data_IF_624510821017
#
_entry.id   IF_624510821017
#
_cell.length_a   1.000
_cell.length_b   1.000
_cell.length_c   1.000
_cell.angle_alpha   90.00
_cell.angle_beta   90.00
_cell.angle_gamma   90.00
#
_symmetry.space_group_name_H-M   'P 1'
#
loop_
_entity.id
_entity.type
_entity.pdbx_description
1 polymer ?
#
# COMPACT_ATOMS: atom_id res chain seq x y z
N UNK A 1 15.78 21.79 -1.04
CA UNK A 1 15.06 20.23 -0.96
C UNK A 1 14.69 19.98 0.43
N UNK A 2 13.18 19.71 0.42
CA UNK A 2 12.44 19.86 1.35
C UNK A 2 11.94 18.72 2.47
N UNK A 3 12.47 17.55 1.72
CA UNK A 3 11.84 16.16 1.95
C UNK A 3 12.59 15.69 3.57
N UNK A 4 12.17 15.03 4.34
CA UNK A 4 12.75 14.49 5.23
C UNK A 4 13.83 13.80 5.17
N UNK A 5 13.88 12.75 3.93
CA UNK A 5 14.90 12.37 3.15
C UNK A 5 14.88 12.55 1.89
N UNK A 6 16.20 13.45 1.72
CA UNK A 6 16.52 13.55 0.09
C UNK A 6 17.71 13.04 -0.68
N UNK A 7 17.55 12.30 -1.72
CA UNK A 7 18.40 12.05 -2.40
C UNK A 7 18.67 12.62 -3.80
N UNK A 8 19.61 12.36 -4.81
CA UNK A 8 20.27 13.08 -5.55
C UNK A 8 20.82 12.05 -6.88
N UNK A 9 21.21 10.84 -6.05
CA UNK A 9 21.54 9.75 -7.00
C UNK A 9 21.29 8.30 -6.35
N UNK A 10 21.70 7.23 -6.53
CA UNK A 10 21.91 5.72 -5.97
C UNK A 10 20.79 5.32 -5.45
N UNK A 11 21.18 4.28 -3.88
CA UNK A 11 19.97 3.58 -3.78
C UNK A 11 19.78 3.98 -2.50
N UNK A 12 18.13 4.62 -2.26
CA UNK A 12 17.35 4.60 -0.73
C UNK A 12 16.63 3.51 -0.76
N UNK A 13 16.79 3.39 0.44
CA UNK A 13 15.98 1.79 1.34
C UNK A 13 15.79 2.54 2.33
N UNK A 14 13.93 2.64 2.99
CA UNK A 14 13.38 2.89 4.13
C UNK A 14 12.77 1.47 4.13
N UNK A 15 13.08 0.28 5.70
CA UNK A 15 12.65 -0.36 6.04
C UNK A 15 12.05 -0.43 7.27
N UNK A 16 10.96 -1.62 7.82
CA UNK A 16 10.44 -1.94 9.09
C UNK A 16 10.10 -0.42 10.13
N UNK A 17 9.72 0.67 9.31
CA UNK A 17 9.76 2.40 9.72
C UNK A 17 8.36 2.92 9.70
N UNK A 18 7.99 3.62 10.88
CA UNK A 18 6.51 4.01 10.75
C UNK A 18 6.74 5.82 10.86
N UNK A 19 6.11 6.57 9.77
CA UNK A 19 6.25 7.57 9.93
C UNK A 19 4.62 8.75 10.29
N UNK A 20 4.82 8.82 11.88
CA UNK A 20 3.11 9.10 12.35
C UNK A 20 2.98 10.44 13.14
N UNK A 21 1.55 10.91 12.28
CA UNK A 21 1.25 12.32 13.28
C UNK A 21 2.55 13.53 12.48
N UNK A 22 3.23 13.44 11.56
CA UNK A 22 3.99 14.66 11.29
C UNK A 22 3.46 15.64 10.62
N UNK A 23 4.02 16.68 11.06
CA UNK A 23 3.54 17.69 10.55
C UNK A 23 4.40 18.48 9.56
N UNK A 24 4.06 18.72 8.17
CA UNK A 24 5.01 19.00 7.35
C UNK A 24 4.53 20.42 6.50
N UNK A 25 5.60 21.34 6.42
CA UNK A 25 5.04 22.85 5.73
C UNK A 25 4.64 22.33 4.49
N UNK A 26 3.74 22.76 3.65
CA UNK A 26 3.20 22.72 2.28
C UNK A 26 4.59 23.32 1.59
N UNK A 27 5.05 22.35 0.31
CA UNK A 27 6.18 22.52 -0.40
C UNK A 27 5.67 23.36 -1.47
N UNK A 28 5.74 24.78 -1.16
CA UNK A 28 5.36 26.25 -2.86
C UNK A 28 4.05 26.67 -2.63
N UNK A 29 4.22 27.29 -0.62
CA UNK A 29 3.22 28.23 -0.62
C UNK A 29 3.14 29.93 -1.87
N UNK A 30 1.69 30.00 -2.66
CA UNK A 30 1.68 31.33 -2.92
C UNK A 30 1.71 31.43 -4.70
N UNK A 31 0.68 32.12 -5.01
CA UNK A 31 0.58 32.30 -6.50
C UNK A 31 1.34 33.10 -7.27
N UNK A 32 2.62 33.47 -6.66
CA UNK A 32 3.80 33.95 -7.71
C UNK A 32 5.36 33.77 -7.88
N UNK A 33 5.38 32.64 -9.19
CA UNK A 33 6.86 32.41 -9.03
C UNK A 33 6.87 33.45 -10.69
N UNK A 34 7.10 34.55 -10.94
CA UNK A 34 7.13 34.56 -12.50
C UNK A 34 8.55 33.90 -12.63
N UNK A 35 8.74 32.88 -13.98
CA UNK A 35 10.04 32.32 -14.01
C UNK A 35 9.66 30.60 -15.03
N UNK A 36 10.23 30.04 -15.88
CA UNK A 36 9.99 29.04 -16.44
C UNK A 36 10.61 28.16 -15.76
N UNK A 37 10.32 28.55 -14.48
CA UNK A 37 11.09 27.18 -13.50
C UNK A 37 10.69 27.75 -12.01
N UNK A 38 9.59 26.82 -11.37
CA UNK A 38 9.75 25.34 -10.71
C UNK A 38 8.35 25.29 -10.00
N UNK A 39 7.16 23.77 -10.93
CA UNK A 39 6.89 23.37 -10.13
C UNK A 39 7.28 22.22 -9.28
N UNK A 40 7.35 23.01 -7.92
CA UNK A 40 9.08 21.73 -7.22
C UNK A 40 7.55 20.63 -6.34
N UNK A 41 7.22 19.58 -7.06
CA UNK A 41 6.54 18.74 -6.30
C UNK A 41 7.54 17.35 -5.89
N UNK A 42 7.83 18.26 -4.75
CA UNK A 42 8.97 17.37 -4.10
C UNK A 42 8.30 16.56 -2.56
N UNK A 43 8.87 15.31 -2.45
CA UNK A 43 7.81 14.64 -1.36
C UNK A 43 8.55 15.27 -0.29
N UNK A 44 7.35 14.75 0.74
CA UNK A 44 7.51 15.68 2.10
C UNK A 44 8.49 14.21 3.09
N UNK A 45 7.95 13.29 2.81
CA UNK A 45 8.65 12.19 3.66
C UNK A 45 10.18 11.74 2.45
N UNK A 46 10.21 11.63 1.17
CA UNK A 46 10.94 11.19 0.37
C UNK A 46 10.96 11.88 -0.62
N UNK A 47 12.04 12.54 -1.09
CA UNK A 47 12.34 13.06 -2.43
C UNK A 47 13.42 12.60 -3.25
N UNK A 48 13.18 11.86 -4.03
CA UNK A 48 14.58 11.48 -5.09
C UNK A 48 14.65 12.18 -6.65
N UNK A 49 15.36 12.82 -6.19
CA UNK A 49 15.31 13.49 -7.53
C UNK A 49 16.98 13.78 -8.58
N UNK A 50 17.23 13.85 -9.85
CA UNK A 50 18.24 13.12 -10.75
C UNK A 50 18.77 12.41 -10.81
N UNK A 51 18.94 11.93 -11.69
CA UNK A 51 19.91 10.63 -12.54
C UNK A 51 19.57 9.66 -11.23
N UNK A 52 19.96 7.98 -12.46
CA UNK A 52 19.78 6.86 -11.77
C UNK A 52 19.31 7.01 -10.34
N UNK A 53 18.14 6.13 -10.11
CA UNK A 53 17.77 6.56 -8.50
C UNK A 53 16.91 5.13 -8.04
N UNK A 54 17.13 4.92 -7.32
CA UNK A 54 16.27 3.63 -6.39
C UNK A 54 15.70 4.02 -5.38
N UNK A 55 14.32 3.69 -5.32
CA UNK A 55 13.60 3.76 -4.37
C UNK A 55 13.19 2.62 -3.60
N UNK A 56 13.66 1.49 -2.29
CA UNK A 56 13.22 0.57 -2.00
C UNK A 56 12.45 1.14 -0.59
N UNK A 57 10.95 0.50 -0.74
CA UNK A 57 10.10 0.68 0.68
C UNK A 57 9.69 -0.24 1.20
N UNK A 58 9.78 -1.00 2.45
CA UNK A 58 9.38 -2.00 2.75
C UNK A 58 9.12 -2.19 4.18
N UNK A 59 7.76 -2.84 4.63
CA UNK A 59 7.07 -2.90 5.60
C UNK A 59 7.29 -1.57 6.67
N UNK A 60 6.27 -0.57 5.75
CA UNK A 60 6.62 1.03 6.59
C UNK A 60 4.78 1.43 6.65
N UNK A 61 4.86 2.03 7.53
CA UNK A 61 3.16 2.77 7.96
C UNK A 61 3.45 4.36 8.00
N UNK A 62 2.56 4.79 6.84
CA UNK A 62 2.62 6.13 6.77
C UNK A 62 1.76 7.02 7.08
N UNK A 63 1.24 7.13 8.26
CA UNK A 63 -0.24 7.45 9.12
C UNK A 63 -0.60 8.98 9.48
N UNK A 64 -1.51 9.44 9.14
CA UNK A 64 -1.86 10.77 8.96
C UNK A 64 -0.88 11.86 9.22
N UNK A 65 -0.08 11.77 8.60
CA UNK A 65 0.99 12.77 8.47
C UNK A 65 0.06 13.91 7.42
N UNK A 66 0.27 15.21 7.57
CA UNK A 66 -0.53 16.32 7.59
C UNK A 66 0.51 17.65 6.64
N UNK A 67 -0.09 18.42 5.63
CA UNK A 67 0.71 19.53 5.44
C UNK A 67 0.08 20.84 5.81
N UNK A 68 0.80 21.54 7.06
CA UNK A 68 0.31 22.83 6.90
C UNK A 68 0.43 24.09 6.14
N UNK A 69 -0.75 24.90 6.05
CA UNK A 69 -1.15 25.71 4.80
C UNK A 69 -0.58 25.65 3.68
N UNK A 70 -1.30 24.43 3.30
CA UNK A 70 -0.84 23.84 1.22
C UNK A 70 -2.30 24.28 0.45
N UNK A 71 -1.78 24.99 -0.42
CA UNK A 71 -2.66 25.26 -1.17
C UNK A 71 -3.62 24.63 -1.70
N UNK A 72 -4.92 24.29 -1.63
CA UNK A 72 -6.19 23.29 -2.37
C UNK A 72 -5.74 22.90 -3.94
N UNK A 73 -5.22 24.43 -5.09
CA UNK A 73 -5.15 23.71 -6.21
C UNK A 73 -3.57 22.75 -6.48
N UNK A 74 -2.68 22.81 -5.44
CA UNK A 74 -1.27 22.23 -5.55
C UNK A 74 -1.34 21.02 -5.18
N UNK A 75 -0.40 20.40 -5.81
CA UNK A 75 -0.02 18.76 -5.65
C UNK A 75 0.87 19.02 -4.80
N UNK A 76 0.52 17.96 -3.37
CA UNK A 76 1.56 18.15 -2.21
C UNK A 76 2.03 16.47 -2.11
N UNK A 77 2.80 15.72 -2.23
CA UNK A 77 3.06 14.53 -2.20
C UNK A 77 4.35 14.08 -0.97
N UNK A 78 3.67 12.96 -0.23
CA UNK A 78 4.57 12.39 0.73
C UNK A 78 6.16 11.45 0.32
N UNK A 79 5.90 10.82 -0.90
CA UNK A 79 7.00 10.41 -1.68
C UNK A 79 7.15 10.61 -3.12
N UNK A 80 7.98 11.34 -3.36
CA UNK A 80 7.86 12.03 -4.86
C UNK A 80 9.82 11.04 -5.65
N UNK A 81 9.67 11.03 -7.09
CA UNK A 81 10.35 10.34 -7.53
C UNK A 81 10.52 10.62 -8.97
N UNK A 82 11.53 11.57 -9.84
CA UNK A 82 11.72 11.98 -10.92
C UNK A 82 13.17 11.76 -11.56
N UNK A 83 12.81 11.80 -13.02
CA UNK A 83 14.28 11.51 -13.59
C UNK A 83 13.86 12.35 -14.78
N UNK A 84 15.85 12.74 -14.84
CA UNK A 84 16.14 13.48 -16.11
C UNK A 84 16.91 13.24 -17.12
N UNK A 85 16.85 11.86 -16.99
CA UNK A 85 18.03 10.73 -18.11
C UNK A 85 17.17 9.82 -18.55
N UNK A 86 16.25 9.85 -18.28
CA UNK A 86 14.72 8.67 -18.69
C UNK A 86 14.83 7.90 -18.02
N UNK A 87 13.87 6.55 -18.64
CA UNK A 87 13.05 5.50 -17.25
C UNK A 87 13.78 4.67 -17.04
N UNK A 88 14.97 4.01 -17.72
CA UNK A 88 15.40 2.84 -17.39
C UNK A 88 16.93 3.24 -16.10
N UNK A 89 16.56 4.76 -15.68
CA UNK A 89 17.88 4.98 -15.01
C UNK A 89 16.77 4.86 -13.18
N UNK A 90 15.73 4.85 -12.91
CA UNK A 90 14.58 4.91 -11.95
C UNK A 90 14.09 3.96 -11.75
N UNK A 91 14.27 3.08 -10.27
CA UNK A 91 13.69 2.27 -10.23
C UNK A 91 12.92 2.01 -8.52
N UNK A 92 11.90 1.94 -8.47
CA UNK A 92 10.91 2.37 -7.27
C UNK A 92 10.10 0.63 -7.02
N UNK A 93 10.58 0.36 -5.65
CA UNK A 93 9.71 -1.13 -5.51
C UNK A 93 9.32 -0.43 -3.62
N UNK A 94 7.92 -0.51 -3.72
CA UNK A 94 7.21 -0.51 -2.62
C UNK A 94 6.59 -2.07 -2.31
N UNK A 95 7.12 -2.04 -1.44
CA UNK A 95 6.05 -3.69 -0.41
C UNK A 95 6.02 -3.24 1.15
N UNK A 96 4.37 -3.72 1.11
CA UNK A 96 3.84 -3.55 2.51
C UNK A 96 3.85 -2.88 3.14
N UNK A 97 3.52 -1.47 2.34
CA UNK A 97 3.30 0.20 2.60
C UNK A 97 2.37 0.41 3.22
N UNK A 98 1.65 0.87 4.20
CA UNK A 98 -0.23 1.16 4.41
C UNK A 98 0.11 2.84 4.54
N UNK A 99 -0.43 3.83 3.64
CA UNK A 99 -0.39 5.03 3.47
C UNK A 99 -1.68 5.62 3.59
N UNK A 100 -2.12 5.89 5.02
CA UNK A 100 -3.41 6.35 5.29
C UNK A 100 -3.42 7.72 6.53
N UNK A 101 -4.86 8.38 5.78
CA UNK A 101 -5.07 9.98 6.65
C UNK A 101 -4.12 10.86 6.16
N UNK A 102 -3.09 10.90 4.94
CA UNK A 102 -2.38 11.56 4.35
C UNK A 102 -3.18 12.44 3.55
N UNK A 103 -4.09 12.43 3.54
CA UNK A 103 -4.78 13.40 1.80
C UNK A 103 -5.66 14.21 2.75
N UNK A 104 -5.76 15.80 2.58
CA UNK A 104 -6.28 16.65 2.86
C UNK A 104 -7.73 16.90 2.34
N UNK A 105 -8.94 17.09 2.51
CA UNK A 105 -10.14 16.99 1.49
C UNK A 105 -9.80 18.05 1.26
N UNK A 106 -10.37 18.28 -0.58
CA UNK A 106 -10.35 18.84 -1.21
C UNK A 106 -9.09 19.71 -1.56
N UNK A 107 -8.06 18.59 -1.41
CA UNK A 107 -7.14 18.81 -2.15
C UNK A 107 -6.38 18.34 -2.83
N UNK A 108 -5.07 18.49 -3.55
CA UNK A 108 -4.69 18.00 -4.73
C UNK A 108 -3.07 16.59 -4.19
N UNK A 109 -3.27 16.89 -3.05
CA UNK A 109 -2.46 16.03 -1.76
C UNK A 109 -2.25 14.20 -2.46
N UNK A 110 -1.49 13.53 -2.75
CA UNK A 110 -0.83 12.35 -2.97
C UNK A 110 -0.08 11.17 -1.88
N UNK A 111 0.06 9.89 -2.03
CA UNK A 111 1.09 9.13 -1.41
C UNK A 111 1.92 9.44 -2.07
N UNK A 112 2.32 8.86 -3.62
CA UNK A 112 3.16 8.58 -4.43
C UNK A 112 2.61 9.83 -5.55
N UNK A 113 3.68 10.39 -5.83
CA UNK A 113 4.01 11.16 -7.24
C UNK A 113 5.25 10.70 -8.14
N UNK A 114 5.00 10.40 -9.27
CA UNK A 114 6.62 10.01 -10.30
C UNK A 114 6.04 10.30 -11.59
N UNK A 115 7.05 10.36 -11.64
CA UNK A 115 7.28 10.55 -13.83
C UNK A 115 6.76 9.50 -14.46
N UNK A 116 5.72 9.64 -15.17
CA UNK A 116 4.81 8.84 -16.33
C UNK A 116 5.87 7.48 -17.04
N UNK A 117 7.07 8.07 -17.36
CA UNK A 117 7.93 7.55 -17.95
C UNK A 117 8.40 6.10 -17.21
N UNK A 118 8.28 5.61 -16.23
CA UNK A 118 9.07 4.78 -15.33
C UNK A 118 7.49 3.71 -14.58
N UNK A 119 7.29 2.78 -14.19
CA UNK A 119 6.27 2.21 -13.66
C UNK A 119 7.01 1.29 -12.07
N UNK A 120 6.49 2.38 -11.22
CA UNK A 120 6.52 1.19 -9.76
C UNK A 120 6.28 0.05 -9.35
N UNK A 121 6.89 -0.98 -9.18
CA UNK A 121 6.53 -2.11 -8.67
C UNK A 121 6.34 -2.12 -7.45
N UNK A 122 4.67 -3.08 -7.06
CA UNK A 122 4.10 -2.46 -6.12
C UNK A 122 4.05 -3.54 -5.60
N UNK A 123 3.70 -4.08 -4.19
CA UNK A 123 3.33 -5.33 -3.40
C UNK A 123 2.86 -5.11 -2.04
N UNK A 124 1.35 -5.52 -1.85
CA UNK A 124 0.77 -5.30 -0.56
C UNK A 124 0.77 -3.98 -0.16
N UNK A 125 0.60 -3.10 -1.63
CA UNK A 125 0.56 -1.28 -0.82
C UNK A 125 -0.70 -0.92 -0.58
N UNK A 126 -0.90 -0.13 0.28
CA UNK A 126 -2.54 0.83 0.27
C UNK A 126 -1.94 2.36 0.78
N UNK A 127 -2.67 3.17 -0.47
CA UNK A 127 -2.46 4.81 -0.58
C UNK A 127 -3.72 5.29 -0.90
N UNK A 128 -3.80 6.34 -0.59
CA UNK A 128 -4.83 7.52 -0.46
C UNK A 128 -5.02 7.70 -1.95
N UNK A 129 -4.02 8.28 -2.27
CA UNK A 129 -4.04 8.77 -3.98
C UNK A 129 -2.58 8.50 -4.64
N UNK A 130 -2.65 8.07 -5.72
CA UNK A 130 -1.10 8.33 -6.70
C UNK A 130 -1.56 8.92 -8.14
N UNK A 131 -0.35 9.69 -7.97
CA UNK A 131 -0.72 11.16 -9.71
C UNK A 131 0.59 10.49 -10.32
N UNK A 132 1.01 10.43 -11.50
CA UNK A 132 1.76 10.81 -11.96
C UNK A 132 1.88 11.71 -12.94
N UNK A 133 2.73 12.31 -13.41
CA UNK A 133 3.39 13.51 -14.65
C UNK A 133 4.61 13.57 -15.87
N UNK A 134 4.09 14.00 -16.93
CA UNK A 134 4.95 13.98 -17.89
C UNK A 134 5.33 15.78 -18.27
N UNK A 135 6.90 15.90 -18.90
CA UNK A 135 6.58 17.14 -19.20
C UNK A 135 7.09 17.16 -20.32
N UNK A 136 6.65 17.73 -21.07
CA UNK A 136 6.63 18.40 -22.49
C UNK A 136 7.50 19.12 -22.35
N UNK A 137 8.20 19.24 -23.55
CA UNK A 137 9.21 20.96 -23.60
C UNK A 137 7.83 21.67 -24.76
N UNK A 138 8.26 22.74 -24.54
CA UNK A 138 7.16 23.61 -24.81
C UNK A 138 8.08 25.04 -25.70
N UNK A 139 9.24 25.38 -25.33
CA UNK A 139 10.89 25.73 -25.56
C UNK A 139 11.76 25.15 -25.05
N UNK A 140 12.45 25.90 -25.51
CA UNK A 140 13.86 25.64 -25.10
C UNK A 140 13.75 26.43 -23.58
N UNK A 141 12.91 26.47 -22.89
CA UNK A 141 12.94 27.49 -21.42
C UNK A 141 11.88 26.82 -20.74
N UNK A 142 10.57 26.46 -21.42
CA UNK A 142 9.45 26.48 -21.20
C UNK A 142 9.02 24.79 -21.46
N UNK A 143 8.94 24.27 -20.36
CA UNK A 143 7.65 22.79 -20.18
C UNK A 143 6.72 22.75 -19.82
N UNK A 144 5.36 22.19 -20.46
CA UNK A 144 4.24 21.97 -20.05
C UNK A 144 3.96 20.85 -19.33
N UNK A 145 3.69 21.20 -17.75
CA UNK A 145 3.32 19.75 -16.84
C UNK A 145 1.75 18.91 -17.41
N UNK A 146 1.84 17.82 -17.40
CA UNK A 146 0.69 16.89 -17.37
C UNK A 146 0.70 16.40 -16.39
N UNK A 147 -0.08 16.45 -15.00
CA UNK A 147 -0.52 15.14 -14.42
C UNK A 147 -1.10 14.75 -14.09
N UNK A 148 -1.79 13.52 -13.58
CA UNK A 148 -3.11 13.06 -13.72
C UNK A 148 -2.97 12.10 -12.76
N UNK A 149 -4.30 11.94 -12.22
CA UNK A 149 -4.39 10.45 -11.08
C UNK A 149 -4.24 9.42 -11.85
N UNK A 150 -3.51 8.23 -11.22
CA UNK A 150 -3.60 6.99 -11.14
C UNK A 150 -4.61 6.26 -10.72
N UNK A 151 -5.57 5.83 -11.54
CA UNK A 151 -6.51 4.92 -10.58
C UNK A 151 -6.50 3.68 -10.19
N UNK A 152 -5.78 3.10 -11.00
CA UNK A 152 -4.95 1.68 -10.89
C UNK A 152 -3.84 1.53 -10.34
N UNK A 153 -3.23 0.66 -9.80
CA UNK A 153 -1.66 -0.01 -9.76
C UNK A 153 -1.55 -1.50 -9.13
N UNK A 154 -1.17 -2.48 -10.28
CA UNK A 154 -1.03 -3.91 -9.57
C UNK A 154 -0.25 -3.86 -8.30
N UNK A 155 -1.14 -4.49 -7.47
CA UNK A 155 -0.22 -4.93 -5.98
C UNK A 155 -0.72 -3.73 -4.77
N UNK A 156 -1.36 -2.54 -5.68
CA UNK A 156 -2.06 -1.91 -4.54
C UNK A 156 -3.27 -1.79 -4.47
N UNK A 157 -3.92 -1.03 -3.19
CA UNK A 157 -5.55 -0.62 -3.02
C UNK A 157 -5.17 1.02 -2.60
N UNK A 158 -5.79 1.48 -3.93
CA UNK A 158 -5.81 3.00 -3.68
C UNK A 158 -7.31 3.28 -3.10
N UNK A 159 -7.23 4.12 -1.74
CA UNK A 159 -8.75 4.74 -1.07
C UNK A 159 -9.46 6.07 -1.96
N UNK A 160 -9.76 5.98 -2.73
CA UNK A 160 -10.50 7.07 -3.41
C UNK A 160 -11.62 6.98 -3.27
N UNK A 161 -12.07 8.26 -3.56
CA UNK A 161 -14.10 8.71 -3.54
C UNK A 161 -14.89 7.47 -2.99
N UNK A 162 -14.88 6.36 -3.55
CA UNK A 162 -15.79 5.19 -3.25
C UNK A 162 -15.37 4.09 -2.55
N UNK A 163 -14.19 4.14 -1.54
CA UNK A 163 -13.38 3.54 -0.84
C UNK A 163 -13.52 4.26 0.66
N UNK A 164 -13.36 3.70 1.56
CA UNK A 164 -13.07 3.82 3.37
C UNK A 164 -12.10 3.44 4.22
N UNK A 165 -11.44 3.66 4.90
CA UNK A 165 -10.38 3.02 5.89
C UNK A 165 -11.32 1.57 6.38
N UNK A 166 -12.68 1.56 6.45
CA UNK A 166 -13.20 0.40 7.15
C UNK A 166 -13.77 -1.06 5.86
N UNK A 167 -13.57 0.24 4.33
CA UNK A 167 -13.79 -0.61 3.25
C UNK A 167 -13.42 -2.33 3.08
N UNK A 168 -14.04 -3.06 2.91
CA UNK A 168 -13.16 -4.72 2.78
C UNK A 168 -12.26 -4.55 2.37
N UNK A 169 -11.62 -4.40 1.41
CA UNK A 169 -9.98 -4.12 0.90
C UNK A 169 -8.92 -3.95 1.73
N UNK A 170 -9.60 -2.87 2.88
CA UNK A 170 -8.32 -2.05 4.16
C UNK A 170 -9.01 -2.62 5.18
N UNK A 171 -10.09 -2.37 5.37
CA UNK A 171 -10.99 -3.11 7.13
C UNK A 171 -9.80 -2.66 8.31
N UNK A 172 -9.56 -1.51 8.33
CA UNK A 172 -9.03 -0.86 9.99
C UNK A 172 -9.67 -0.86 10.70
N UNK A 173 -9.29 -0.72 12.31
CA UNK A 173 -9.93 -0.87 13.58
C UNK A 173 -10.03 0.73 13.23
N UNK A 174 -11.08 1.58 13.49
CA UNK A 174 -10.92 2.70 13.90
C UNK A 174 -11.14 3.57 14.61
N UNK A 175 -10.84 4.35 15.09
CA UNK A 175 -10.72 5.77 16.34
C UNK A 175 -12.23 6.72 15.78
N UNK A 176 -13.11 6.37 16.78
CA UNK A 176 -14.63 6.73 16.82
C UNK A 176 -14.38 8.44 16.90
N UNK A 177 -13.28 8.94 17.17
CA UNK A 177 -13.52 10.44 17.19
C UNK A 177 -12.93 11.48 16.36
N UNK A 178 -11.97 10.33 15.03
CA UNK A 178 -11.48 10.51 13.91
C UNK A 178 -11.71 10.57 12.77
N UNK A 179 -12.80 9.70 12.45
CA UNK A 179 -12.48 9.20 11.85
C UNK A 179 -11.57 8.39 10.83
N UNK A 180 -10.66 8.21 11.80
CA UNK A 180 -8.91 7.49 11.37
C UNK A 180 -8.94 6.29 11.64
N UNK A 181 -7.53 5.29 11.07
CA UNK A 181 -7.33 4.13 11.80
C UNK A 181 -6.82 4.24 13.02
N UNK A 182 -7.25 3.53 13.83
CA UNK A 182 -7.01 3.55 15.27
C UNK A 182 -5.69 3.30 15.42
N UNK A 183 -4.51 4.11 16.28
CA UNK A 183 -3.13 3.64 16.12
C UNK A 183 -2.84 2.93 17.60
N UNK A 184 -2.47 1.95 17.35
CA UNK A 184 -1.99 0.58 18.80
C UNK A 184 -0.45 1.14 19.01
N UNK A 185 -0.25 1.15 20.41
CA UNK A 185 1.04 0.93 20.93
C UNK A 185 1.26 -0.29 21.53
N UNK A 186 2.43 -1.12 21.00
CA UNK A 186 2.78 -2.40 21.50
C UNK A 186 3.40 -2.08 23.10
N UNK A 187 2.95 -2.07 24.31
CA UNK A 187 3.12 -1.93 25.50
C UNK A 187 4.23 -2.36 26.09
N UNK A 188 5.33 -3.61 24.97
CA UNK A 188 6.81 -4.01 25.82
C UNK A 188 7.33 -3.30 24.87
N UNK A 189 7.06 -3.40 23.77
CA UNK A 189 8.39 -2.71 22.46
C UNK A 189 8.20 -1.59 22.45
N UNK A 190 7.19 -1.12 22.52
CA UNK A 190 6.94 0.45 21.99
C UNK A 190 6.11 0.77 20.65
N UNK A 191 6.64 -0.29 19.90
CA UNK A 191 5.85 -0.28 18.05
C UNK A 191 4.66 -0.03 18.42
N UNK A 192 4.63 1.07 17.12
CA UNK A 192 3.30 1.49 17.02
C UNK A 192 2.65 1.14 15.63
N UNK A 193 1.70 0.22 15.56
CA UNK A 193 1.09 -0.06 14.77
C UNK A 193 -0.55 -0.52 14.07
N UNK A 194 -0.77 -0.67 12.86
CA UNK A 194 -2.44 -0.55 12.84
C UNK A 194 -3.13 -1.41 12.87
N UNK A 195 -4.06 -2.05 13.98
CA UNK A 195 -4.87 -2.80 13.83
C UNK A 195 -5.86 -3.60 12.65
N UNK A 196 -5.46 -3.65 11.35
CA UNK A 196 -5.77 -4.43 10.23
C UNK A 196 -6.92 -5.13 10.52
N UNK A 197 -8.61 -5.04 11.04
CA UNK A 197 -9.35 -5.95 11.28
C UNK A 197 -9.59 -6.85 9.91
N UNK A 198 -9.78 -8.45 10.30
CA UNK A 198 -9.89 -9.23 9.13
C UNK A 198 -10.85 -8.31 8.32
N UNK A 199 -10.52 -8.37 7.13
CA UNK A 199 -11.18 -7.95 5.88
C UNK A 199 -12.77 -9.16 6.22
N UNK A 200 -13.86 -8.75 6.32
CA UNK A 200 -15.18 -9.34 6.02
C UNK A 200 -14.89 -10.08 4.69
N UNK A 201 -13.82 -11.07 4.18
CA UNK A 201 -14.43 -11.84 3.42
C UNK A 201 -15.60 -12.28 4.39
N UNK A 202 -16.62 -11.88 3.98
CA UNK A 202 -18.22 -12.41 4.02
C UNK A 202 -17.70 -13.96 4.81
N UNK A 203 -18.12 -13.74 5.81
CA UNK A 203 -18.17 -15.68 6.12
C UNK A 203 -19.18 -16.08 5.32
N UNK A 204 -18.58 -16.60 3.94
CA UNK A 204 -19.37 -17.26 3.12
C UNK A 204 -19.05 -18.38 3.89
N UNK A 205 -19.54 -18.38 4.95
CA UNK A 205 -20.40 -20.44 5.18
C UNK A 205 -22.00 -20.17 4.31
N UNK A 206 -21.56 -20.40 3.11
CA UNK A 206 -21.60 -21.25 2.43
C UNK A 206 -20.66 -22.73 2.54
N UNK A 207 -20.62 -23.09 4.25
CA UNK A 207 -19.69 -23.90 4.97
C UNK A 207 -20.37 -25.57 4.21
N UNK A 208 -20.28 -25.37 2.88
CA UNK A 208 -20.00 -26.84 2.26
C UNK A 208 -19.04 -27.35 2.69
N UNK A 209 -18.28 -27.27 3.39
CA UNK A 209 -16.85 -27.75 3.95
C UNK A 209 -17.04 -28.26 5.20
N UNK A 210 -16.88 -29.15 6.40
CA UNK A 210 -16.51 -29.99 7.19
C UNK A 210 -15.68 -30.13 7.48
N UNK A 211 -15.00 -29.15 8.30
CA UNK A 211 -13.61 -29.99 8.84
C UNK A 211 -13.26 -30.54 10.05
N UNK A 212 -12.69 -31.71 10.28
CA UNK A 212 -12.11 -32.15 11.20
C UNK A 212 -11.01 -32.53 11.56
N UNK A 213 -10.21 -32.47 13.16
CA UNK A 213 -9.22 -32.61 12.92
C UNK A 213 -8.77 -33.37 14.55
N UNK A 214 -8.32 -34.53 14.10
CA UNK A 214 -7.97 -35.22 14.93
C UNK A 214 -6.50 -36.13 15.21
N UNK A 215 -5.40 -35.54 15.92
CA UNK A 215 -4.19 -36.05 16.47
C UNK A 215 -2.67 -35.78 14.97
N UNK A 216 -3.48 -34.43 14.62
CA UNK A 216 -2.25 -34.40 13.20
C UNK A 216 -3.03 -34.40 11.89
N UNK A 217 -3.93 -35.40 12.16
CA UNK A 217 -4.74 -35.51 10.89
C UNK A 217 -5.86 -34.61 10.52
N UNK A 218 -5.62 -33.79 9.44
CA UNK A 218 -6.85 -33.16 9.16
C UNK A 218 -7.87 -33.41 7.88
N UNK A 219 -8.63 -34.00 7.83
CA UNK A 219 -9.95 -34.35 7.22
C UNK A 219 -11.06 -32.67 6.86
N UNK A 220 -11.28 -32.87 5.47
CA UNK A 220 -11.87 -31.83 4.84
C UNK A 220 -12.85 -32.66 4.34
N UNK A 221 -14.22 -32.53 4.70
CA UNK A 221 -15.22 -32.64 3.31
C UNK A 221 -16.18 -31.83 2.94
N UNK A 222 -16.63 -32.39 1.75
CA UNK A 222 -17.42 -31.33 1.44
C UNK A 222 -18.61 -32.01 0.64
N UNK A 223 -19.96 -31.40 0.87
CA UNK A 223 -20.92 -31.91 -0.06
C UNK A 223 -21.22 -32.20 -1.39
N UNK A 224 -20.04 -31.30 -2.10
CA UNK A 224 -19.86 -31.21 -3.15
C UNK A 224 -18.39 -31.45 -4.11
N UNK A 225 -18.30 -31.52 -5.45
CA UNK A 225 -16.92 -31.66 -6.04
C UNK A 225 -15.99 -30.66 -5.99
N UNK A 226 -15.03 -30.42 -5.05
CA UNK A 226 -14.21 -28.82 -5.14
C UNK A 226 -12.84 -29.54 -5.25
N UNK A 227 -11.83 -28.28 -6.02
CA UNK A 227 -10.81 -28.75 -5.98
C UNK A 227 -10.24 -27.69 -4.20
N UNK A 228 -9.82 -28.99 -3.69
CA UNK A 228 -9.20 -28.16 -2.47
C UNK A 228 -7.93 -28.21 -1.85
N UNK A 229 -7.01 -26.75 -1.86
CA UNK A 229 -5.97 -26.59 -1.76
C UNK A 229 -5.52 -26.07 -0.16
N UNK A 230 -4.36 -26.42 0.56
CA UNK A 230 -4.11 -26.32 1.58
C UNK A 230 -2.47 -25.34 1.53
N UNK A 231 -2.55 -24.06 2.52
CA UNK A 231 -1.39 -23.53 3.18
C UNK A 231 -0.98 -23.47 4.24
N UNK A 232 0.36 -23.22 4.58
CA UNK A 232 0.78 -22.90 5.52
C UNK A 232 0.34 -20.97 5.68
N UNK A 233 0.39 -20.53 6.83
CA UNK A 233 0.88 -19.61 7.41
C UNK A 233 1.45 -18.63 6.67
N UNK A 234 2.61 -19.19 5.99
CA UNK A 234 3.90 -18.40 5.06
C UNK A 234 3.79 -18.51 3.83
N UNK A 235 2.16 -18.83 3.73
CA UNK A 235 1.48 -18.53 2.06
C UNK A 235 2.07 -19.89 1.10
N UNK A 236 2.91 -20.91 1.57
CA UNK A 236 3.31 -21.70 1.29
C UNK A 236 2.52 -23.27 0.95
N UNK A 237 2.16 -23.47 -0.81
CA UNK A 237 1.17 -24.44 -0.81
C UNK A 237 1.90 -26.25 -0.79
N UNK A 238 0.98 -26.16 0.31
CA UNK A 238 1.37 -27.81 1.40
C UNK A 238 0.88 -29.03 0.63
N UNK A 239 -0.50 -29.25 -0.08
CA UNK A 239 -1.41 -29.83 -0.85
C UNK A 239 -2.50 -29.14 -1.86
N UNK A 240 -2.46 -30.20 -2.54
CA UNK A 240 -3.85 -29.87 -3.62
C UNK A 240 -4.53 -30.97 -3.95
N UNK A 241 -5.82 -31.02 -3.57
CA UNK A 241 -6.73 -32.32 -4.27
C UNK A 241 -7.96 -31.87 -5.36
N UNK A 242 -7.80 -32.31 -6.30
CA UNK A 242 -8.21 -31.99 -7.63
C UNK A 242 -10.19 -32.88 -8.02
N UNK A 243 -11.00 -32.45 -7.52
CA UNK A 243 -12.32 -32.96 -7.44
C UNK A 243 -12.86 -33.86 -7.14
N UNK A 244 -12.60 -33.22 -5.69
CA UNK A 244 -12.94 -34.31 -4.49
C UNK A 244 -13.70 -33.55 -3.73
N UNK A 245 -14.36 -34.69 -2.95
CA UNK A 245 -15.37 -34.39 -2.07
C UNK A 245 -15.09 -34.37 -0.75
N UNK A 246 -13.91 -35.33 -0.61
CA UNK A 246 -13.08 -35.54 0.91
C UNK A 246 -11.46 -35.79 0.60
N UNK A 247 -10.87 -34.97 1.41
CA UNK A 247 -9.34 -34.35 1.29
C UNK A 247 -9.07 -35.09 3.05
N UNK A 248 -8.14 -35.78 2.94
CA UNK A 248 -7.46 -36.18 4.15
C UNK A 248 -5.75 -35.92 3.89
N UNK A 249 -5.34 -35.43 5.23
CA UNK A 249 -4.31 -34.96 4.84
C UNK A 249 -3.01 -35.24 6.84
N UNK A 250 -2.23 -36.07 6.83
CA UNK A 250 -1.24 -35.46 8.29
C UNK A 250 -0.51 -34.07 7.72
N UNK A 251 -0.60 -33.33 9.07
CA UNK A 251 0.37 -32.14 9.38
C UNK A 251 0.16 -32.14 10.65
N UNK A 252 1.64 -31.11 10.90
CA UNK A 252 2.23 -30.60 12.08
C UNK A 252 1.36 -30.23 12.81
N UNK A 253 1.13 -29.86 14.71
CA UNK A 253 0.51 -28.73 14.90
C UNK A 253 0.87 -27.31 14.13
N UNK A 254 -0.21 -26.30 13.90
CA UNK A 254 0.05 -25.07 13.51
C UNK A 254 -1.06 -24.62 12.60
N UNK A 255 -1.20 -23.71 12.44
CA UNK A 255 -1.81 -23.18 11.67
C UNK A 255 -1.88 -23.25 9.80
N UNK A 256 -2.85 -23.12 9.79
CA UNK A 256 -2.77 -23.68 7.70
C UNK A 256 -4.63 -22.55 7.79
N UNK A 257 -4.38 -22.58 6.16
CA UNK A 257 -5.66 -21.67 5.30
C UNK A 257 -6.15 -22.73 4.06
N UNK A 258 -7.37 -23.23 4.18
CA UNK A 258 -8.03 -24.16 3.33
C UNK A 258 -8.53 -23.49 2.33
N UNK A 259 -7.84 -23.49 0.92
CA UNK A 259 -8.88 -22.62 -0.16
C UNK A 259 -9.50 -23.90 -1.23
N UNK A 260 -10.52 -23.44 -1.35
CA UNK A 260 -11.29 -24.05 -2.84
C UNK A 260 -11.77 -22.89 -3.72
N UNK A 261 -12.24 -23.18 -4.73
CA UNK A 261 -13.26 -22.60 -5.29
C UNK A 261 -13.49 -21.27 -4.96
N UNK A 262 -14.74 -21.39 -3.87
CA UNK A 262 -15.51 -20.77 -3.24
C UNK A 262 -15.56 -20.08 -1.89
N UNK A 263 -14.50 -20.98 -1.22
CA UNK A 263 -14.35 -20.75 0.10
C UNK A 263 -12.72 -20.56 0.45
N UNK A 264 -12.58 -20.11 1.52
CA UNK A 264 -11.18 -19.89 2.50
C UNK A 264 -11.27 -20.22 3.85
N UNK A 265 -10.73 -20.88 4.25
CA UNK A 265 -10.83 -21.04 6.15
C UNK A 265 -9.97 -21.69 6.36
N UNK A 266 -9.56 -20.61 7.79
CA UNK A 266 -8.50 -21.01 8.92
C UNK A 266 -8.43 -21.46 9.81
N UNK A 267 -7.44 -23.14 9.71
CA UNK A 267 -7.83 -23.70 10.80
C UNK A 267 -6.49 -23.80 11.72
N UNK A 268 -6.69 -24.05 13.14
CA UNK A 268 -5.49 -24.73 14.04
C UNK A 268 -5.76 -25.92 14.57
N UNK A 269 -4.53 -26.78 14.05
CA UNK A 269 -4.10 -28.10 14.30
C UNK A 269 -3.68 -28.49 15.69
N UNK A 270 -3.65 -28.77 16.51
CA UNK A 270 -3.29 -28.67 17.53
C UNK A 270 -2.74 -30.27 17.78
#
# INVERSE_FOLDING_TARGET
MNGLIAYQSGSCTIKNTTFMNNIFNAINIGNKSPGTDRNLQSGALVNGNNTASTLNVENCYVVNNKFLFGDTDKTHPMFAMKSNIGADSVFITIKNLISVGNKRASSYDCDLYYQNIFNPVMENVILNAVRNFDRVPLTETTDTLYDADVPSIAGTVIIDQTKTYNSPEVNFEMDATTNLPKIFVNATTGVKYLNRLPTGLADNRANDLKIKTDKGLLNISSDKVENITIYNVLGAKLAHFNQVNNAEIALTSGAYIIKTATSSVKVLLK
#
